data_IF_598357055422
#
_entry.id   IF_598357055422
#
_cell.length_a   1.000
_cell.length_b   1.000
_cell.length_c   1.000
_cell.angle_alpha   90.00
_cell.angle_beta   90.00
_cell.angle_gamma   90.00
#
_symmetry.space_group_name_H-M   'P 1'
#
loop_
_entity.id
_entity.type
_entity.pdbx_description
1 polymer ?
#
# COMPACT_ATOMS: atom_id res chain seq x y z
N UNK A 1 -31.14 8.11 -60.87
CA UNK A 1 -31.37 8.87 -59.18
C UNK A 1 -30.78 8.03 -58.14
N UNK A 2 -29.83 8.70 -57.68
CA UNK A 2 -28.93 8.20 -56.89
C UNK A 2 -29.39 8.15 -55.46
N UNK A 3 -29.72 7.08 -54.45
CA UNK A 3 -29.40 6.84 -53.12
C UNK A 3 -27.90 7.24 -52.39
N UNK A 4 -28.22 8.11 -51.69
CA UNK A 4 -26.49 8.59 -51.01
C UNK A 4 -26.01 7.39 -49.54
N UNK A 5 -24.77 6.98 -49.98
CA UNK A 5 -24.35 6.55 -48.56
C UNK A 5 -24.82 6.78 -47.08
N UNK A 6 -25.74 6.26 -46.37
CA UNK A 6 -25.61 7.16 -44.80
C UNK A 6 -24.96 5.82 -43.96
N UNK A 7 -23.28 6.69 -43.90
CA UNK A 7 -22.74 6.51 -42.97
C UNK A 7 -23.26 5.34 -42.05
N UNK A 8 -22.16 4.58 -41.76
CA UNK A 8 -21.82 3.50 -40.67
C UNK A 8 -21.89 4.22 -39.58
N UNK A 9 -22.61 3.89 -38.66
CA UNK A 9 -22.41 4.75 -36.70
C UNK A 9 -22.12 2.97 -36.11
N UNK A 10 -20.36 3.33 -36.36
CA UNK A 10 -20.07 2.48 -35.49
C UNK A 10 -19.88 2.95 -33.81
N UNK A 11 -20.60 3.05 -33.30
CA UNK A 11 -20.69 3.45 -31.47
C UNK A 11 -19.57 2.30 -31.03
N UNK A 12 -18.70 2.79 -31.19
CA UNK A 12 -17.49 2.77 -30.49
C UNK A 12 -17.64 2.76 -28.82
N UNK A 13 -18.25 1.99 -28.01
CA UNK A 13 -18.81 1.87 -26.88
C UNK A 13 -17.09 2.04 -26.12
N UNK A 14 -16.40 3.27 -26.18
CA UNK A 14 -14.96 3.33 -25.34
C UNK A 14 -15.83 3.10 -23.72
N UNK A 15 -15.18 1.85 -22.69
CA UNK A 15 -15.27 1.91 -21.60
C UNK A 15 -14.94 3.14 -21.28
N UNK A 16 -15.90 4.03 -20.78
CA UNK A 16 -15.83 5.11 -20.20
C UNK A 16 -15.34 4.87 -18.63
N UNK A 17 -14.37 4.31 -18.27
CA UNK A 17 -13.52 4.96 -16.86
C UNK A 17 -12.66 5.94 -17.18
N UNK A 18 -12.17 6.40 -15.85
CA UNK A 18 -11.46 7.70 -15.94
C UNK A 18 -10.40 7.37 -16.17
N UNK A 19 -9.62 8.06 -17.29
CA UNK A 19 -8.40 8.07 -17.65
C UNK A 19 -7.37 8.06 -17.03
N UNK A 20 -7.72 8.79 -15.81
CA UNK A 20 -6.83 8.55 -14.74
C UNK A 20 -7.44 7.55 -13.43
N UNK A 21 -7.50 6.72 -13.43
CA UNK A 21 -8.01 5.82 -11.96
C UNK A 21 -7.76 6.85 -10.53
N UNK A 22 -7.38 8.05 -11.07
CA UNK A 22 -6.67 8.55 -9.42
C UNK A 22 -7.94 10.00 -9.30
N UNK A 23 -8.38 9.98 -10.59
CA UNK A 23 -9.85 11.31 -10.64
C UNK A 23 -10.96 10.78 -10.27
N UNK A 24 -11.13 8.91 -10.29
CA UNK A 24 -12.81 8.59 -9.81
C UNK A 24 -13.16 9.07 -8.59
N UNK A 25 -14.71 9.27 -8.57
CA UNK A 25 -15.30 9.45 -7.33
C UNK A 25 -15.32 8.64 -5.70
N UNK A 26 -14.92 7.19 -5.83
CA UNK A 26 -14.57 6.43 -5.17
C UNK A 26 -13.23 6.71 -4.38
N UNK A 27 -12.58 7.57 -4.91
CA UNK A 27 -11.11 8.16 -4.19
C UNK A 27 -11.34 8.93 -3.22
N UNK A 28 -12.54 9.95 -2.94
CA UNK A 28 -13.03 10.68 -2.21
C UNK A 28 -13.02 10.35 -1.04
N UNK A 29 -13.62 8.98 -0.78
CA UNK A 29 -14.29 8.03 0.60
C UNK A 29 -12.78 7.47 0.56
N UNK A 30 -11.95 6.64 -0.26
CA UNK A 30 -10.74 6.26 0.19
C UNK A 30 -9.48 7.82 0.77
N UNK A 31 -9.60 8.89 0.15
CA UNK A 31 -9.00 9.78 0.85
C UNK A 31 -9.58 10.19 2.14
N UNK A 32 -11.03 10.40 2.58
CA UNK A 32 -11.50 10.88 3.95
C UNK A 32 -11.05 9.67 4.72
N UNK A 33 -10.96 8.41 4.81
CA UNK A 33 -10.76 7.56 5.50
C UNK A 33 -9.07 7.69 5.89
N UNK A 34 -8.56 7.60 4.85
CA UNK A 34 -7.14 7.98 4.60
C UNK A 34 -6.15 9.00 5.74
N UNK A 35 -7.19 10.25 5.81
CA UNK A 35 -6.70 11.11 6.77
C UNK A 35 -6.61 11.05 8.53
N UNK A 36 -7.22 9.38 8.49
CA UNK A 36 -6.77 9.15 9.99
C UNK A 36 -5.53 8.57 10.46
N UNK A 37 -4.65 8.09 9.15
CA UNK A 37 -4.18 7.44 9.02
C UNK A 37 -2.76 8.52 8.67
N UNK A 38 -3.12 9.50 7.99
CA UNK A 38 -1.62 9.96 7.40
C UNK A 38 -1.04 10.40 8.44
N UNK A 39 0.37 10.84 8.24
CA UNK A 39 1.43 10.94 8.96
C UNK A 39 2.80 10.28 8.82
N UNK A 40 3.53 10.97 9.58
CA UNK A 40 4.84 10.06 10.34
C UNK A 40 4.55 9.06 11.55
N UNK A 41 4.66 8.27 11.44
CA UNK A 41 4.56 7.23 12.74
C UNK A 41 6.09 6.78 12.84
N UNK A 42 6.45 6.55 14.30
CA UNK A 42 7.93 6.05 14.82
C UNK A 42 7.23 4.88 15.69
N UNK A 43 8.05 3.62 15.24
CA UNK A 43 7.99 2.15 15.47
C UNK A 43 8.28 2.42 17.14
N UNK A 44 7.64 2.32 18.63
CA UNK A 44 8.02 2.25 19.75
C UNK A 44 8.41 0.92 20.46
N UNK A 45 7.16 0.20 19.28
CA UNK A 45 7.80 -1.68 19.95
C UNK A 45 7.73 -2.27 18.66
N UNK A 46 7.76 -3.55 18.60
CA UNK A 46 7.74 -4.15 17.12
C UNK A 46 8.78 -5.39 17.19
N UNK A 47 8.40 -6.28 16.77
CA UNK A 47 8.76 -7.47 16.50
C UNK A 47 9.87 -7.14 14.57
N UNK A 48 11.49 -8.11 15.23
CA UNK A 48 12.25 -8.11 14.05
C UNK A 48 12.10 -9.43 13.49
N UNK A 49 11.78 -8.48 12.29
CA UNK A 49 11.86 -9.86 10.62
C UNK A 49 13.24 -10.27 10.83
N UNK A 50 13.50 -11.48 9.83
CA UNK A 50 14.09 -12.36 9.83
C UNK A 50 14.31 -12.30 7.99
N UNK A 51 15.12 -12.55 7.60
CA UNK A 51 15.09 -12.86 6.06
C UNK A 51 15.43 -14.45 6.08
N UNK A 52 14.97 -15.74 5.75
CA UNK A 52 15.53 -16.55 5.97
C UNK A 52 16.33 -16.95 4.95
N UNK A 53 16.46 -16.12 3.66
CA UNK A 53 17.47 -16.65 2.69
C UNK A 53 18.60 -15.96 2.91
N UNK A 54 18.64 -14.52 3.66
CA UNK A 54 20.07 -13.88 3.18
C UNK A 54 20.06 -13.95 4.95
N UNK A 55 19.31 -14.04 5.56
CA UNK A 55 19.73 -14.13 7.43
C UNK A 55 19.64 -12.72 7.92
N UNK A 56 19.31 -11.79 6.83
CA UNK A 56 19.06 -10.59 7.28
C UNK A 56 18.02 -10.34 8.06
N UNK A 57 18.35 -9.31 9.12
CA UNK A 57 16.95 -9.11 10.67
C UNK A 57 16.78 -7.70 10.19
N UNK A 58 15.51 -7.23 9.68
CA UNK A 58 15.04 -6.49 9.61
C UNK A 58 14.13 -5.62 10.60
N UNK A 59 14.08 -4.42 10.91
CA UNK A 59 13.02 -3.96 12.33
C UNK A 59 12.20 -2.56 11.53
N UNK A 60 10.96 -2.40 11.38
CA UNK A 60 10.52 -1.37 10.84
C UNK A 60 10.58 -0.37 12.25
N UNK A 61 10.69 0.76 11.44
CA UNK A 61 11.45 1.94 12.22
C UNK A 61 10.17 2.77 11.91
N UNK A 62 10.16 3.20 10.61
CA UNK A 62 9.03 4.11 10.44
C UNK A 62 7.75 3.96 9.61
N UNK A 63 6.88 4.79 9.61
CA UNK A 63 5.74 4.50 8.84
C UNK A 63 5.41 5.92 8.43
N UNK A 64 5.52 6.34 6.89
CA UNK A 64 5.00 7.86 6.79
C UNK A 64 3.90 7.48 5.70
N UNK A 65 2.88 7.82 5.79
CA UNK A 65 2.02 7.53 5.43
C UNK A 65 1.25 9.04 4.71
N UNK A 66 1.46 9.12 3.31
CA UNK A 66 1.28 10.22 2.55
C UNK A 66 -0.32 10.14 1.84
N UNK A 67 -1.04 11.36 1.24
CA UNK A 67 -2.35 11.30 0.98
C UNK A 67 -2.11 11.55 -0.76
N UNK A 68 -1.01 12.15 -0.97
CA UNK A 68 -0.69 11.84 -2.14
C UNK A 68 -1.24 10.80 -3.16
N UNK A 69 -1.45 10.99 -4.25
CA UNK A 69 -2.59 9.98 -5.00
C UNK A 69 -1.69 9.42 -6.36
N UNK A 70 -1.46 7.93 -6.44
CA UNK A 70 -0.56 7.42 -7.62
C UNK A 70 -1.50 6.73 -8.18
N UNK A 71 -1.47 6.41 -9.43
CA UNK A 71 -1.59 5.14 -10.21
C UNK A 71 -0.49 3.83 -10.59
N UNK A 72 -1.62 3.07 -9.83
CA UNK A 72 -0.58 1.69 -10.04
C UNK A 72 -1.47 0.71 -10.70
N UNK A 73 -1.29 0.38 -12.28
CA UNK A 73 -1.83 -0.27 -13.12
C UNK A 73 -3.18 0.37 -13.47
N UNK A 74 -4.49 -0.60 -13.26
CA UNK A 74 -5.52 0.09 -12.67
C UNK A 74 -6.29 0.62 -11.74
N UNK A 75 -5.46 0.93 -10.94
CA UNK A 75 -5.94 1.22 -9.71
C UNK A 75 -5.19 2.52 -9.13
N UNK A 76 -5.92 3.28 -8.67
CA UNK A 76 -5.05 4.86 -7.61
C UNK A 76 -5.19 4.06 -5.78
N UNK A 77 -3.79 4.36 -5.73
CA UNK A 77 -3.46 4.12 -4.20
C UNK A 77 -2.90 5.82 -3.65
N UNK A 78 -2.60 5.80 -2.94
CA UNK A 78 -1.93 6.66 -1.75
C UNK A 78 -0.30 6.37 -1.81
N UNK A 79 0.54 7.47 -2.05
CA UNK A 79 1.89 7.14 -1.69
C UNK A 79 2.23 7.29 -0.41
N UNK A 80 2.98 6.64 -0.06
CA UNK A 80 3.78 6.02 1.06
C UNK A 80 5.12 6.13 1.34
N UNK A 81 5.85 5.72 2.54
CA UNK A 81 7.41 5.09 2.51
C UNK A 81 7.06 4.54 4.09
N UNK A 82 7.99 3.13 3.94
CA UNK A 82 8.37 2.76 4.83
C UNK A 82 9.94 2.64 5.49
N UNK A 83 10.16 2.92 6.69
CA UNK A 83 12.06 2.70 6.37
C UNK A 83 11.99 1.35 7.36
N UNK A 84 12.88 0.82 7.37
CA UNK A 84 13.27 -0.76 8.05
C UNK A 84 15.11 -0.14 8.65
N UNK A 85 15.39 -0.90 9.52
CA UNK A 85 16.55 -0.94 10.19
C UNK A 85 17.27 -2.35 9.69
N UNK A 86 18.04 -2.51 9.07
CA UNK A 86 19.13 -3.37 8.95
C UNK A 86 19.93 -3.49 7.94
N UNK A 87 21.33 -3.87 7.45
CA UNK A 87 22.60 -3.23 8.65
C UNK A 87 22.68 -1.86 8.22
N UNK A 88 21.78 -0.91 7.63
CA UNK A 88 21.64 0.02 7.51
C UNK A 88 19.96 0.68 7.29
N UNK A 89 19.55 1.75 7.31
CA UNK A 89 18.37 2.13 6.96
C UNK A 89 17.88 2.17 5.76
N UNK A 90 17.26 1.51 5.40
CA UNK A 90 16.59 1.23 4.48
C UNK A 90 15.19 1.74 3.94
N UNK A 91 14.65 2.68 3.20
CA UNK A 91 13.30 3.62 2.73
C UNK A 91 12.84 2.94 1.67
N UNK A 92 11.89 2.01 1.63
CA UNK A 92 11.13 1.87 0.24
C UNK A 92 9.96 3.02 0.61
N UNK A 93 9.44 2.89 -1.23
CA UNK A 93 8.29 3.83 -1.35
C UNK A 93 7.06 2.59 -1.27
N UNK A 94 6.10 3.12 -0.68
CA UNK A 94 4.95 2.21 -0.63
C UNK A 94 3.69 2.66 -1.92
N UNK A 95 2.77 1.95 -1.69
CA UNK A 95 1.49 2.00 -2.08
C UNK A 95 0.65 2.02 -1.22
N UNK A 96 -0.68 2.23 -0.49
CA UNK A 96 -1.63 2.00 0.17
C UNK A 96 -2.91 2.77 0.19
N UNK A 97 -3.76 2.30 0.70
CA UNK A 97 -5.14 2.26 0.62
C UNK A 97 -5.94 2.57 2.00
N UNK A 98 -6.46 3.58 2.83
CA UNK A 98 -7.22 3.65 3.92
C UNK A 98 -8.84 3.18 3.70
N UNK A 99 -8.79 2.37 4.39
CA UNK A 99 -10.33 1.59 4.72
C UNK A 99 -11.26 2.01 5.87
N UNK A 100 -12.42 2.33 6.57
CA UNK A 100 -12.69 2.53 8.01
C UNK A 100 -12.17 1.93 9.25
N UNK A 101 -11.64 0.48 9.12
CA UNK A 101 -11.11 -0.25 10.04
C UNK A 101 -9.72 -0.18 9.75
N UNK A 102 -8.84 0.43 8.91
CA UNK A 102 -7.80 -0.16 8.54
C UNK A 102 -7.34 0.49 7.40
N UNK A 103 -5.89 0.49 7.40
CA UNK A 103 -5.03 1.27 6.14
C UNK A 103 -3.94 -0.27 6.02
N UNK A 104 -4.12 -0.46 4.49
CA UNK A 104 -3.62 -1.60 3.81
C UNK A 104 -2.27 -0.96 3.22
N UNK A 105 -1.29 -1.17 3.28
CA UNK A 105 0.26 -0.74 2.54
C UNK A 105 0.94 -2.19 1.98
N UNK A 106 1.30 -1.31 0.79
CA UNK A 106 1.45 -2.36 -0.20
C UNK A 106 2.91 -1.89 -0.90
N UNK A 107 3.67 -2.82 -1.74
CA UNK A 107 4.44 -2.66 -2.48
C UNK A 107 5.80 -2.57 -1.49
N UNK A 108 6.72 -3.78 -1.69
CA UNK A 108 7.97 -4.07 -1.30
C UNK A 108 8.98 -4.52 -2.40
N UNK A 109 9.78 -3.80 -2.76
CA UNK A 109 10.98 -4.83 -3.79
C UNK A 109 10.64 -6.40 -3.29
N UNK A 110 10.56 -7.04 -4.88
CA UNK A 110 10.31 -8.46 -4.82
C UNK A 110 12.26 -9.18 -4.45
N UNK A 111 13.00 -8.44 -4.65
CA UNK A 111 14.04 -8.80 -4.00
C UNK A 111 14.54 -8.74 -2.52
N UNK A 112 13.89 -8.04 -1.83
CA UNK A 112 14.09 -7.65 -0.39
C UNK A 112 13.37 -8.90 0.31
N UNK A 113 12.09 -9.87 -0.48
CA UNK A 113 11.56 -10.91 0.07
C UNK A 113 10.15 -11.18 -0.48
N UNK A 114 9.79 -12.09 0.33
CA UNK A 114 8.13 -12.21 0.31
C UNK A 114 7.28 -11.46 0.61
N UNK A 115 7.16 -10.11 0.76
CA UNK A 115 5.93 -9.36 1.49
C UNK A 115 5.28 -8.57 0.56
N UNK A 116 3.33 -9.16 1.44
CA UNK A 116 2.77 -9.04 0.71
C UNK A 116 2.03 -7.77 0.86
N UNK A 117 2.63 -7.52 2.34
CA UNK A 117 2.04 -6.25 2.78
C UNK A 117 2.58 -5.71 4.20
N UNK A 118 1.25 -4.59 4.85
CA UNK A 118 1.19 -4.21 6.23
C UNK A 118 -0.37 -3.51 6.25
N UNK A 119 -0.93 -4.50 7.00
CA UNK A 119 -2.41 -3.96 7.58
C UNK A 119 -2.30 -3.43 8.55
N UNK A 120 -2.80 -1.92 9.11
CA UNK A 120 -2.84 -1.10 10.50
C UNK A 120 -4.07 -0.34 10.93
N UNK A 121 -4.42 -0.77 12.31
CA UNK A 121 -5.65 0.12 12.48
C UNK A 121 -4.82 1.38 13.61
N UNK A 122 -5.28 2.05 13.38
CA UNK A 122 -5.12 3.64 14.39
C UNK A 122 -6.35 3.80 15.21
N UNK A 123 -5.63 4.36 16.82
CA UNK A 123 -6.27 4.37 17.83
C UNK A 123 -5.61 5.54 18.42
N UNK A 124 -6.21 6.89 18.12
CA UNK A 124 -5.32 8.07 18.83
C UNK A 124 -4.24 8.62 17.82
N UNK A 125 -3.21 8.83 18.53
CA UNK A 125 -1.85 8.57 18.28
C UNK A 125 -1.33 7.19 18.05
N UNK A 126 -1.57 6.38 17.91
CA UNK A 126 -1.16 4.77 18.18
C UNK A 126 -1.42 4.54 16.97
N UNK A 127 -0.51 3.45 16.31
CA UNK A 127 -0.98 3.02 15.04
C UNK A 127 -0.39 1.20 15.37
N UNK A 128 -1.42 0.60 15.60
CA UNK A 128 -0.84 -0.65 15.57
C UNK A 128 -1.19 -1.57 14.40
N UNK A 129 -0.26 -2.29 13.70
CA UNK A 129 -0.33 -3.18 12.97
C UNK A 129 0.38 -4.94 13.19
N UNK A 130 0.02 -5.43 11.76
CA UNK A 130 1.10 -6.98 11.18
C UNK A 130 1.87 -6.77 10.04
N UNK A 131 2.78 -7.04 9.79
CA UNK A 131 3.64 -7.60 8.63
C UNK A 131 2.92 -8.30 7.92
N UNK A 132 2.60 -8.65 6.48
CA UNK A 132 1.56 -9.37 5.72
C UNK A 132 2.48 -10.21 4.71
N UNK A 133 3.13 -11.34 4.93
CA UNK A 133 3.69 -12.08 4.12
C UNK A 133 2.97 -12.76 3.34
N UNK A 134 3.07 -12.77 1.86
CA UNK A 134 2.31 -13.19 0.71
C UNK A 134 2.96 -15.02 0.73
N UNK A 135 2.43 -16.35 0.41
CA UNK A 135 3.14 -17.80 0.33
C UNK A 135 3.45 -17.87 -1.26
N UNK A 136 2.74 -16.95 -2.19
CA UNK A 136 3.29 -17.17 -3.79
C UNK A 136 4.60 -17.14 -4.20
N UNK A 137 5.81 -16.40 -3.82
CA UNK A 137 6.98 -15.98 -3.79
C UNK A 137 7.64 -17.19 -3.63
N UNK A 138 7.41 -18.32 -3.40
CA UNK A 138 8.13 -19.73 -2.69
C UNK A 138 9.37 -19.53 -1.93
N UNK A 139 9.26 -18.83 -0.63
CA UNK A 139 9.71 -18.49 0.79
C UNK A 139 8.62 -19.16 1.48
N UNK A 140 8.95 -20.02 2.48
CA UNK A 140 8.45 -21.14 3.91
C UNK A 140 8.51 -19.85 4.65
N UNK A 141 6.97 -19.39 4.59
CA UNK A 141 6.35 -18.27 5.91
C UNK A 141 6.02 -19.03 6.30
N UNK A 142 5.77 -19.99 8.02
CA UNK A 142 5.21 -20.97 8.27
C UNK A 142 3.91 -20.09 8.85
N UNK A 143 2.52 -20.10 8.33
CA UNK A 143 1.47 -20.09 7.80
C UNK A 143 1.37 -19.36 9.45
N UNK A 144 1.03 -17.93 9.62
CA UNK A 144 0.77 -17.31 11.35
C UNK A 144 2.09 -16.99 11.80
N UNK A 145 3.02 -16.38 10.50
CA UNK A 145 4.70 -15.79 10.98
C UNK A 145 3.87 -13.95 10.84
N UNK A 146 3.55 -13.46 11.73
CA UNK A 146 3.30 -11.57 11.35
C UNK A 146 3.85 -11.04 12.38
N UNK A 147 4.53 -10.50 11.73
CA UNK A 147 5.09 -9.33 12.64
C UNK A 147 4.31 -8.38 13.08
N UNK A 148 4.27 -8.36 14.50
CA UNK A 148 3.27 -7.28 15.20
C UNK A 148 4.47 -5.82 15.26
N UNK A 149 3.37 -4.98 15.33
CA UNK A 149 4.13 -3.59 15.94
C UNK A 149 3.05 -2.60 16.56
N UNK A 150 3.34 -1.49 17.25
CA UNK A 150 3.24 -0.34 17.77
C UNK A 150 3.89 0.82 17.47
N UNK A 151 3.57 1.70 16.89
CA UNK A 151 4.23 3.29 16.59
C UNK A 151 3.23 4.27 17.31
N UNK A 152 3.68 5.19 17.72
CA UNK A 152 3.43 6.78 18.01
C UNK A 152 3.61 7.26 17.04
N UNK A 153 2.34 8.67 16.62
CA UNK A 153 2.79 9.58 15.46
C UNK A 153 3.72 10.32 16.32
N UNK A 154 4.34 11.15 15.35
CA UNK A 154 5.44 11.87 15.37
C UNK A 154 4.86 13.26 15.30
N UNK A 155 4.96 14.15 16.37
CA UNK A 155 4.79 15.55 16.41
C UNK A 155 5.65 16.32 15.70
#
# INVERSE_FOLDING_TARGET
MRPAPLAAIVVALAACGPSDPCQAPAMRLVSRYARHYAGHWVVARGDTLTLVQTGDRFKLRDVVLDTGRVAVGRACRLRGAVVFQSPRAETLAVTWVGSPEQALIYGWPTDLGPFGGIGAAVSGDSLRGAILFEQRVGIQVTPGTTARFVAGRAR
#
